data_IF_605234449619
#
_entry.id   IF_605234449619
#
_cell.length_a   1.000
_cell.length_b   1.000
_cell.length_c   1.000
_cell.angle_alpha   90.00
_cell.angle_beta   90.00
_cell.angle_gamma   90.00
#
_symmetry.space_group_name_H-M   'P 1'
#
loop_
_entity.id
_entity.type
_entity.pdbx_description
1 polymer ?
#
# COMPACT_ATOMS: atom_id res chain seq x y z
N UNK A 1 27.13 2.26 30.17
CA UNK A 1 26.29 2.95 30.35
C UNK A 1 24.79 3.34 29.34
N UNK A 2 24.06 3.12 29.80
CA UNK A 2 22.71 2.82 29.26
C UNK A 2 22.22 4.38 29.17
N UNK A 3 22.06 4.98 27.94
CA UNK A 3 21.20 6.52 27.80
C UNK A 3 20.00 6.74 28.35
N UNK A 4 19.51 7.55 29.58
CA UNK A 4 18.36 7.54 29.86
C UNK A 4 17.70 8.18 28.69
N UNK A 5 16.81 6.87 28.02
CA UNK A 5 15.96 7.16 26.65
C UNK A 5 15.16 5.57 26.31
N UNK A 6 13.95 5.88 27.03
CA UNK A 6 13.88 4.05 26.57
C UNK A 6 13.82 3.82 25.14
N UNK A 7 14.22 2.39 24.78
CA UNK A 7 13.77 1.87 23.47
C UNK A 7 12.50 2.94 22.13
N UNK A 8 13.53 3.28 21.65
CA UNK A 8 12.27 4.50 20.74
C UNK A 8 11.74 3.57 20.10
N UNK A 9 10.08 3.35 20.62
CA UNK A 9 9.17 2.57 20.36
C UNK A 9 9.15 2.55 19.07
N UNK A 10 9.70 1.77 18.03
CA UNK A 10 9.25 2.51 16.97
C UNK A 10 8.08 1.76 16.35
N UNK A 11 6.75 2.08 16.35
CA UNK A 11 5.70 1.82 16.38
C UNK A 11 5.76 1.87 14.39
N UNK A 12 5.16 0.44 14.24
CA UNK A 12 5.08 -0.03 12.66
C UNK A 12 4.02 1.33 11.98
N UNK A 13 4.83 1.51 10.69
CA UNK A 13 3.46 2.88 10.16
C UNK A 13 2.86 2.01 8.82
N UNK A 14 1.66 2.06 9.44
CA UNK A 14 0.68 1.35 8.67
C UNK A 14 0.23 2.26 7.28
N UNK A 15 0.36 2.15 5.91
CA UNK A 15 0.55 2.56 4.76
C UNK A 15 -0.95 1.90 4.33
N UNK A 16 -1.78 2.60 3.82
CA UNK A 16 -3.07 1.93 3.30
C UNK A 16 -3.32 2.20 1.92
N UNK A 17 -3.39 1.74 0.92
CA UNK A 17 -4.48 2.26 -0.52
C UNK A 17 -5.26 1.93 -0.41
N UNK A 18 -6.16 3.19 -0.60
CA UNK A 18 -7.51 3.18 -0.98
C UNK A 18 -8.02 3.13 -2.37
N UNK A 19 -8.65 2.05 -3.03
CA UNK A 19 -8.18 2.17 -4.57
C UNK A 19 -9.69 2.04 -4.94
N UNK A 20 -10.38 3.16 -6.06
CA UNK A 20 -11.41 3.00 -6.81
C UNK A 20 -11.48 1.72 -7.55
N UNK A 21 -12.20 1.13 -7.93
CA UNK A 21 -12.25 -0.04 -8.79
C UNK A 21 -13.59 -0.09 -9.56
N UNK A 22 -14.50 1.15 -9.58
CA UNK A 22 -15.95 1.21 -9.91
C UNK A 22 -15.70 0.70 -11.30
N UNK A 23 -17.18 0.63 -11.99
CA UNK A 23 -17.34 0.54 -13.40
C UNK A 23 -16.56 1.48 -14.38
N UNK A 24 -16.65 2.94 -13.91
CA UNK A 24 -16.20 3.90 -14.87
C UNK A 24 -14.29 4.03 -14.88
N UNK A 25 -13.92 3.16 -13.78
CA UNK A 25 -12.10 3.06 -13.87
C UNK A 25 -11.98 1.96 -15.36
N UNK A 26 -13.22 1.28 -15.94
CA UNK A 26 -12.87 0.37 -16.77
C UNK A 26 -12.68 1.22 -18.28
N UNK A 27 -13.39 2.87 -18.06
CA UNK A 27 -13.09 3.59 -19.40
C UNK A 27 -11.52 4.03 -19.51
N UNK A 28 -11.28 4.29 -20.36
CA UNK A 28 -10.06 5.20 -21.06
C UNK A 28 -8.76 4.58 -20.71
N UNK A 29 -8.75 3.21 -19.61
CA UNK A 29 -7.71 2.90 -19.65
C UNK A 29 -7.37 2.93 -17.96
N UNK A 30 -8.18 3.89 -16.95
CA UNK A 30 -8.07 4.35 -15.39
C UNK A 30 -7.49 3.33 -14.86
N UNK A 31 -7.83 2.16 -14.82
CA UNK A 31 -7.52 0.90 -13.96
C UNK A 31 -5.76 0.65 -14.54
N UNK A 32 -5.81 0.72 -15.66
CA UNK A 32 -4.45 0.22 -15.89
C UNK A 32 -3.70 1.41 -15.57
N UNK A 33 -3.95 2.70 -15.72
CA UNK A 33 -2.96 3.97 -14.76
C UNK A 33 -2.87 3.50 -13.64
N UNK A 34 -4.09 3.43 -13.15
CA UNK A 34 -4.01 3.39 -11.43
C UNK A 34 -3.36 2.42 -10.91
N UNK A 35 -3.05 0.49 -11.94
CA UNK A 35 -2.16 -0.26 -11.43
C UNK A 35 -0.79 -0.07 -11.72
N UNK A 36 -0.27 0.91 -12.78
CA UNK A 36 1.18 1.05 -12.91
C UNK A 36 1.32 2.26 -12.28
N UNK A 37 0.72 3.29 -12.00
CA UNK A 37 0.68 4.26 -11.04
C UNK A 37 1.92 3.48 -9.59
N UNK A 38 0.39 2.89 -8.88
CA UNK A 38 0.90 2.03 -7.76
C UNK A 38 2.26 0.65 -8.07
N UNK A 39 2.42 0.25 -8.99
CA UNK A 39 3.77 -0.29 -9.41
C UNK A 39 5.32 -0.04 -9.28
N UNK A 40 4.99 1.52 -10.15
CA UNK A 40 5.97 2.58 -10.11
C UNK A 40 6.35 3.12 -8.53
N UNK A 41 5.27 3.37 -8.10
CA UNK A 41 5.30 3.47 -6.37
C UNK A 41 6.40 2.56 -5.63
N UNK A 42 5.97 1.82 -5.74
CA UNK A 42 6.49 0.43 -5.06
C UNK A 42 8.11 0.24 -5.05
N UNK A 43 9.19 0.49 -5.58
CA UNK A 43 10.72 0.65 -5.66
C UNK A 43 10.85 1.71 -4.82
N UNK A 44 9.95 2.81 -5.13
CA UNK A 44 10.03 3.92 -4.08
C UNK A 44 9.97 3.84 -2.49
N UNK A 45 8.63 3.15 -2.17
CA UNK A 45 8.39 3.10 -1.15
C UNK A 45 9.23 2.21 -0.11
N UNK A 46 9.89 1.06 -1.02
CA UNK A 46 10.83 0.01 -0.54
C UNK A 46 12.34 0.71 -0.21
N UNK A 47 12.77 2.07 -1.38
CA UNK A 47 13.69 2.40 -0.72
C UNK A 47 14.08 3.49 0.37
N UNK A 48 12.51 4.12 0.22
CA UNK A 48 12.18 4.87 1.66
C UNK A 48 12.61 3.87 2.97
N UNK A 49 11.69 2.73 3.29
CA UNK A 49 12.06 1.68 4.16
C UNK A 49 13.43 1.62 4.69
N UNK A 50 14.57 1.24 3.43
CA UNK A 50 16.03 0.68 3.50
C UNK A 50 16.45 1.85 4.42
N UNK A 51 16.33 3.20 3.66
CA UNK A 51 17.15 4.48 4.07
C UNK A 51 16.25 4.05 5.44
N UNK A 52 15.13 4.03 6.63
CA UNK A 52 15.37 3.79 7.61
C UNK A 52 14.99 3.06 8.73
N UNK A 53 15.82 2.19 8.81
CA UNK A 53 16.03 1.05 9.28
C UNK A 53 15.04 0.87 10.66
N UNK A 54 14.70 2.25 11.37
CA UNK A 54 13.94 1.87 13.06
C UNK A 54 12.20 2.22 12.34
N UNK A 55 11.87 2.37 11.14
CA UNK A 55 10.34 2.38 10.74
C UNK A 55 9.65 1.26 9.93
N UNK A 56 9.26 0.17 10.89
CA UNK A 56 8.86 -0.72 10.09
C UNK A 56 7.25 -0.12 9.46
N UNK A 57 7.19 -0.29 8.04
CA UNK A 57 5.98 0.10 7.13
C UNK A 57 5.75 -1.22 6.82
N UNK A 58 4.25 -1.54 6.96
CA UNK A 58 3.34 -2.23 6.78
C UNK A 58 2.82 -1.75 6.37
N UNK A 59 2.21 -2.12 4.84
CA UNK A 59 1.34 -1.91 3.96
C UNK A 59 0.03 -3.06 3.76
N UNK A 60 -0.89 -2.33 3.49
CA UNK A 60 -2.56 -3.25 3.08
C UNK A 60 -3.15 -2.48 2.23
N UNK A 61 -4.40 -2.60 1.35
CA UNK A 61 -4.84 -1.96 0.13
C UNK A 61 -6.78 -2.51 0.14
N UNK A 62 -7.33 -1.31 0.35
CA UNK A 62 -8.87 -1.74 -0.06
C UNK A 62 -9.03 -1.27 -1.51
N UNK A 63 -9.87 -1.78 -2.37
CA UNK A 63 -10.50 -2.03 -2.93
C UNK A 63 -11.53 -1.35 -3.01
N UNK A 64 -12.47 -0.42 -3.48
CA UNK A 64 -13.76 -0.40 -3.31
C UNK A 64 -14.72 0.23 -5.05
N UNK A 65 -16.03 -0.02 -4.89
CA UNK A 65 -16.86 0.03 -5.86
C UNK A 65 -18.45 -0.01 -5.17
N UNK A 66 -19.33 -1.01 -5.61
CA UNK A 66 -20.41 -1.45 -5.10
C UNK A 66 -20.34 -0.73 -3.13
N UNK A 67 -18.80 -1.41 -2.87
CA UNK A 67 -18.55 -1.53 -1.14
C UNK A 67 -17.33 -1.49 -1.27
N UNK A 68 -16.83 -1.96 0.15
CA UNK A 68 -15.31 -1.32 0.44
C UNK A 68 -14.68 -3.45 0.66
N UNK A 69 -13.86 -3.50 0.10
CA UNK A 69 -13.55 -4.71 0.54
C UNK A 69 -11.71 -4.96 0.14
N UNK A 70 -11.23 -5.76 1.28
CA UNK A 70 -9.94 -5.60 1.54
C UNK A 70 -8.94 -6.45 0.04
N UNK A 71 -8.42 -5.59 -0.79
CA UNK A 71 -7.42 -6.21 -1.72
C UNK A 71 -5.88 -6.96 -1.23
N UNK A 72 -5.47 -6.55 -0.12
CA UNK A 72 -4.58 -7.09 0.76
C UNK A 72 -5.16 -6.68 1.87
N UNK A 73 -5.33 -7.77 2.71
CA UNK A 73 -5.93 -7.79 4.11
C UNK A 73 -4.79 -7.95 5.18
N UNK A 74 -3.74 -8.10 5.10
CA UNK A 74 -2.46 -8.96 6.45
C UNK A 74 -1.66 -7.66 6.14
N UNK A 75 -1.04 -7.18 7.18
CA UNK A 75 -0.37 -5.68 6.98
C UNK A 75 1.13 -6.32 6.36
N UNK A 76 1.17 -6.27 5.23
CA UNK A 76 2.82 -7.04 4.54
C UNK A 76 3.44 -5.87 4.52
N UNK A 77 5.14 -6.63 5.08
CA UNK A 77 6.32 -5.60 5.27
C UNK A 77 6.39 -4.93 3.66
N UNK A 78 6.55 -3.68 3.56
CA UNK A 78 6.93 -3.26 2.06
C UNK A 78 7.68 -3.64 1.44
N UNK A 79 8.83 -4.42 2.02
CA UNK A 79 9.96 -4.93 1.64
C UNK A 79 9.20 -6.33 0.53
N UNK A 80 8.40 -7.01 1.03
CA UNK A 80 7.58 -7.90 0.04
C UNK A 80 6.51 -7.94 -0.41
N UNK A 81 5.75 -6.38 -0.43
CA UNK A 81 4.73 -6.15 -0.81
C UNK A 81 4.56 -5.85 -2.35
N UNK A 82 4.09 -6.96 -2.96
CA UNK A 82 3.54 -6.49 -4.49
C UNK A 82 2.30 -6.50 -4.49
N UNK A 83 2.00 -5.11 -6.04
CA UNK A 83 0.72 -5.39 -6.27
C UNK A 83 -0.12 -6.35 -7.06
N UNK A 84 -1.24 -6.86 -6.72
CA UNK A 84 -1.79 -7.67 -8.18
C UNK A 84 -2.92 -6.72 -8.17
N UNK A 85 -2.88 -6.80 -10.14
CA UNK A 85 -3.53 -5.87 -10.76
C UNK A 85 -5.09 -5.53 -10.45
N UNK A 86 -5.65 -4.37 -9.86
CA UNK A 86 -6.99 -4.47 -9.81
C UNK A 86 -7.77 -4.33 -11.14
N UNK A 87 -9.47 -4.97 -11.19
CA UNK A 87 -10.21 -5.01 -12.39
C UNK A 87 -11.16 -3.67 -11.99
N UNK A 88 -11.85 -3.15 -13.07
CA UNK A 88 -12.61 -2.15 -12.87
C UNK A 88 -14.20 -3.36 -12.74
N UNK A 89 -14.76 -3.03 -11.68
CA UNK A 89 -15.94 -3.76 -11.13
C UNK A 89 -17.32 -2.97 -10.66
N UNK A 90 -18.75 -3.66 -10.76
CA UNK A 90 -19.50 -2.84 -10.07
C UNK A 90 -20.22 -1.69 -10.78
N UNK A 91 -20.77 -0.67 -10.69
CA UNK A 91 -21.74 0.29 -11.34
C UNK A 91 -21.01 1.65 -11.24
#
# INVERSE_FOLDING_TARGET
MKRPGGELASRPLHFIWIADSSGSMGDDGKIQSLNTAIREAIPHMKKVAEDNPNAQVLVRAVKFSNGAQWHISQPTPVSDFAWNDLTADGE
#
